data_IF_327054428529
#
_entry.id   IF_327054428529
#
_cell.length_a   1.000
_cell.length_b   1.000
_cell.length_c   1.000
_cell.angle_alpha   90.00
_cell.angle_beta   90.00
_cell.angle_gamma   90.00
#
_symmetry.space_group_name_H-M   'P 1'
#
loop_
_entity.id
_entity.type
_entity.pdbx_description
1 polymer ?
#
# COMPACT_ATOMS: atom_id res chain seq x y z
N UNK A 1 -4.03 -18.50 18.55
CA UNK A 1 -3.59 -17.51 17.47
C UNK A 1 -4.59 -17.37 16.45
N UNK A 2 -4.71 -16.67 15.41
CA UNK A 2 -5.67 -16.88 14.48
C UNK A 2 -4.80 -16.36 13.34
N UNK A 3 -4.80 -16.97 12.05
CA UNK A 3 -3.97 -16.02 10.83
C UNK A 3 -5.06 -15.99 9.55
N UNK A 4 -4.77 -14.85 9.45
CA UNK A 4 -5.45 -14.05 8.22
C UNK A 4 -4.91 -13.46 6.87
N UNK A 5 -4.87 -13.65 6.09
CA UNK A 5 -4.57 -12.83 4.68
C UNK A 5 -5.33 -12.41 3.79
N UNK A 6 -5.32 -11.19 3.19
CA UNK A 6 -6.55 -10.86 2.72
C UNK A 6 -5.67 -9.87 1.73
N UNK A 7 -5.91 -10.04 0.28
CA UNK A 7 -5.54 -9.13 -0.98
C UNK A 7 -6.99 -8.71 -1.53
N UNK A 8 -6.84 -7.35 -1.09
CA UNK A 8 -7.30 -6.51 -1.55
C UNK A 8 -7.20 -5.35 -3.43
N UNK A 9 -7.61 -6.15 -4.30
CA UNK A 9 -7.39 -5.38 -5.94
C UNK A 9 -8.15 -4.99 -6.61
N UNK A 10 -7.81 -3.29 -7.03
CA UNK A 10 -8.95 -2.33 -7.65
C UNK A 10 -8.08 -1.96 -8.62
N UNK A 11 -7.96 -2.79 -9.89
CA UNK A 11 -7.62 -1.64 -11.30
C UNK A 11 -8.30 -0.87 -11.97
N UNK A 12 -9.28 -1.45 -11.97
CA UNK A 12 -10.11 -0.62 -13.07
C UNK A 12 -11.86 -0.14 -12.69
N UNK A 13 -12.43 0.65 -13.42
CA UNK A 13 -14.13 0.81 -12.94
C UNK A 13 -14.53 1.32 -12.45
N UNK A 14 -14.10 2.05 -11.72
CA UNK A 14 -15.00 3.37 -11.03
C UNK A 14 -14.10 4.53 -10.76
N UNK A 15 -15.25 5.55 -10.78
CA UNK A 15 -14.49 7.36 -10.54
C UNK A 15 -14.56 7.59 -9.59
N UNK A 16 -14.88 6.94 -8.27
CA UNK A 16 -14.26 7.54 -7.15
C UNK A 16 -14.53 6.19 -5.96
N UNK A 17 -13.84 5.75 -5.01
CA UNK A 17 -13.94 5.11 -3.92
C UNK A 17 -13.18 5.27 -2.57
N UNK A 18 -14.15 5.16 -1.90
CA UNK A 18 -13.68 4.92 -0.12
C UNK A 18 -13.82 3.83 0.31
N UNK A 19 -12.35 3.29 0.85
CA UNK A 19 -12.42 2.07 1.64
C UNK A 19 -11.94 2.52 2.88
N UNK A 20 -12.52 1.45 3.98
CA UNK A 20 -12.62 1.74 5.46
C UNK A 20 -12.28 0.30 5.73
N UNK A 21 -10.92 -0.18 6.34
CA UNK A 21 -10.10 -1.43 6.91
C UNK A 21 -10.46 -1.38 8.28
N UNK A 22 -10.98 -1.77 9.36
CA UNK A 22 -10.81 -1.76 10.55
C UNK A 22 -10.47 -3.61 11.08
N UNK A 23 -9.13 -3.75 12.01
CA UNK A 23 -9.11 -5.05 12.51
C UNK A 23 -8.62 -5.29 13.57
N UNK A 24 -9.11 -5.76 14.72
CA UNK A 24 -8.36 -6.26 15.77
C UNK A 24 -7.77 -7.20 16.37
N UNK A 25 -6.77 -7.82 16.90
CA UNK A 25 -5.96 -8.65 16.71
C UNK A 25 -5.85 -8.88 18.30
N UNK A 26 -6.30 -10.11 18.59
CA UNK A 26 -5.92 -11.19 19.96
C UNK A 26 -4.56 -11.67 19.98
N UNK A 27 -4.73 -12.15 21.01
CA UNK A 27 -3.11 -12.79 21.27
C UNK A 27 -2.88 -13.81 20.30
N UNK A 28 -1.55 -14.17 19.90
CA UNK A 28 -0.91 -14.47 19.01
C UNK A 28 -1.78 -14.39 17.33
N UNK A 29 -2.76 -13.43 17.42
CA UNK A 29 -3.03 -13.32 15.86
C UNK A 29 -1.86 -12.69 14.69
N UNK A 30 -2.11 -13.17 13.48
CA UNK A 30 -1.17 -12.44 12.67
C UNK A 30 -2.07 -12.28 11.68
N UNK A 31 -1.76 -11.18 10.91
CA UNK A 31 -2.92 -10.49 9.64
C UNK A 31 -1.60 -10.01 8.63
N UNK A 32 -1.89 -10.53 7.43
CA UNK A 32 -1.32 -9.78 6.30
C UNK A 32 -2.17 -8.96 5.45
N UNK A 33 -1.96 -8.02 5.00
CA UNK A 33 -3.26 -7.34 4.75
C UNK A 33 -2.44 -6.49 3.03
N UNK A 34 -2.48 -7.21 1.92
CA UNK A 34 -2.12 -6.46 0.41
C UNK A 34 -2.95 -5.69 0.14
N UNK A 35 -2.76 -5.02 -0.41
CA UNK A 35 -3.26 -3.27 -1.47
C UNK A 35 -2.53 -3.46 -2.60
N UNK A 36 -3.53 -3.47 -3.76
CA UNK A 36 -2.96 -2.97 -5.24
C UNK A 36 -4.24 -2.49 -5.80
N UNK A 37 -3.52 -1.16 -5.72
CA UNK A 37 -4.47 -0.12 -6.61
C UNK A 37 -3.75 0.69 -8.13
N UNK A 38 -4.59 0.55 -8.50
CA UNK A 38 -4.51 1.46 -10.05
C UNK A 38 -5.76 2.34 -10.22
N UNK A 39 -4.89 3.70 -9.99
CA UNK A 39 -6.29 4.96 -10.85
C UNK A 39 -5.49 5.15 -11.94
N UNK A 40 -6.71 6.27 -12.77
CA UNK A 40 -6.21 7.48 -13.92
C UNK A 40 -7.43 7.85 -14.76
N UNK A 41 -6.94 9.05 -14.95
CA UNK A 41 -7.92 9.79 -15.37
C UNK A 41 -8.06 11.03 -14.20
N UNK A 42 -9.38 11.06 -13.89
CA UNK A 42 -9.55 12.03 -12.74
C UNK A 42 -9.95 10.96 -11.71
N UNK A 43 -9.85 9.78 -11.57
CA UNK A 43 -10.30 8.99 -10.23
C UNK A 43 -10.03 9.42 -9.05
N UNK A 44 -10.68 9.27 -8.20
CA UNK A 44 -9.95 9.33 -6.90
C UNK A 44 -10.14 7.76 -5.68
N UNK A 45 -9.12 7.64 -5.15
CA UNK A 45 -9.44 6.32 -4.13
C UNK A 45 -8.13 6.98 -2.88
N UNK A 46 -9.37 6.75 -1.70
CA UNK A 46 -9.18 6.94 -0.23
C UNK A 46 -9.24 5.52 -0.07
N UNK A 47 -7.77 4.62 0.93
CA UNK A 47 -8.10 3.62 1.83
C UNK A 47 -7.83 4.40 3.32
N UNK A 48 -8.38 3.67 4.11
CA UNK A 48 -8.71 3.91 5.46
C UNK A 48 -8.28 2.89 6.23
N UNK A 49 -7.44 2.93 7.06
CA UNK A 49 -7.06 1.25 7.75
C UNK A 49 -6.62 1.61 8.67
N UNK A 50 -7.49 0.40 9.85
CA UNK A 50 -6.99 0.78 11.17
C UNK A 50 -7.24 -0.48 11.83
N UNK A 51 -5.59 -1.00 12.57
CA UNK A 51 -5.34 -2.06 12.84
C UNK A 51 -4.80 -1.84 14.40
N UNK A 52 -5.49 -2.63 15.31
CA UNK A 52 -5.32 -2.68 16.74
C UNK A 52 -4.83 -3.84 17.29
N UNK A 53 -3.77 -4.06 17.60
CA UNK A 53 -3.03 -5.22 18.31
C UNK A 53 -3.23 -5.38 19.25
N UNK A 54 -3.90 -5.62 20.32
CA UNK A 54 -4.69 -5.78 21.50
C UNK A 54 -4.42 -7.17 22.27
N UNK A 55 -3.39 -8.28 22.00
CA UNK A 55 -3.15 -8.97 22.23
C UNK A 55 -1.20 -9.26 22.16
N UNK A 56 -1.07 -9.88 23.16
CA UNK A 56 0.50 -10.23 23.18
C UNK A 56 0.88 -11.10 22.01
N UNK A 57 2.21 -11.14 21.38
CA UNK A 57 2.99 -11.48 20.37
C UNK A 57 1.74 -11.59 18.92
N UNK A 58 0.81 -10.55 18.93
CA UNK A 58 0.25 -10.52 17.19
C UNK A 58 0.85 -9.35 16.85
N UNK A 59 0.94 -9.96 15.78
CA UNK A 59 1.81 -8.72 14.43
C UNK A 59 0.47 -8.77 13.28
N UNK A 60 0.55 -7.92 12.60
CA UNK A 60 0.61 -7.18 11.38
C UNK A 60 1.21 -6.86 10.27
N UNK A 61 1.30 -7.25 8.94
CA UNK A 61 2.02 -6.44 7.79
C UNK A 61 0.98 -6.11 7.09
N UNK A 62 1.17 -4.76 6.43
CA UNK A 62 0.18 -4.33 5.77
C UNK A 62 1.13 -3.61 4.55
N UNK A 63 1.16 -4.28 3.27
CA UNK A 63 1.43 -4.37 1.82
C UNK A 63 0.43 -3.08 1.03
N UNK A 64 0.78 -1.89 0.62
CA UNK A 64 0.27 -1.21 -0.69
C UNK A 64 1.21 -1.04 -1.81
N UNK A 65 0.74 -1.48 -2.42
CA UNK A 65 1.38 -1.06 -3.95
C UNK A 65 0.21 -0.39 -4.92
N UNK A 66 0.56 0.74 -5.40
CA UNK A 66 -0.13 1.52 -5.95
C UNK A 66 0.41 2.26 -7.27
N UNK A 67 -0.59 2.50 -8.51
CA UNK A 67 -0.06 3.24 -9.45
C UNK A 67 -1.04 4.26 -9.75
N UNK A 68 -0.60 5.87 -9.41
CA UNK A 68 -1.83 6.55 -10.09
C UNK A 68 -0.92 7.36 -11.26
N UNK A 69 -2.07 7.52 -12.30
CA UNK A 69 -1.48 7.69 -13.95
C UNK A 69 -2.63 8.90 -13.55
N UNK A 70 -2.21 10.02 -15.03
CA UNK A 70 -2.88 11.10 -15.50
C UNK A 70 -3.41 12.29 -14.26
N UNK A 71 -4.54 12.93 -13.93
CA UNK A 71 -4.89 13.76 -12.82
C UNK A 71 -5.40 13.01 -11.56
N UNK A 72 -5.41 11.62 -11.26
CA UNK A 72 -6.25 10.47 -10.21
C UNK A 72 -5.16 11.12 -9.45
N UNK A 73 -6.31 11.13 -7.81
CA UNK A 73 -5.46 11.04 -6.50
C UNK A 73 -6.10 9.70 -5.95
N UNK A 74 -5.06 9.66 -5.39
CA UNK A 74 -5.11 8.60 -3.89
C UNK A 74 -4.46 9.26 -3.01
N UNK A 75 -5.22 8.28 -1.49
CA UNK A 75 -4.77 8.93 -0.51
C UNK A 75 -4.40 7.19 0.37
N UNK A 76 -3.28 7.56 1.16
CA UNK A 76 -3.81 6.18 1.92
C UNK A 76 -3.80 6.83 3.42
N UNK A 77 -4.67 6.43 4.41
CA UNK A 77 -4.45 6.41 5.90
C UNK A 77 -4.08 5.32 6.57
N UNK A 78 -2.84 4.46 6.51
CA UNK A 78 -3.02 3.89 7.84
C UNK A 78 -2.40 3.93 9.08
N UNK A 79 -3.30 3.29 10.05
CA UNK A 79 -3.17 3.85 11.19
C UNK A 79 -2.63 2.39 12.19
N UNK A 80 -1.79 2.04 12.76
CA UNK A 80 -1.39 0.60 13.69
C UNK A 80 -1.20 0.97 14.90
N UNK A 81 -2.15 0.70 15.66
CA UNK A 81 -2.26 0.78 17.63
C UNK A 81 -1.74 -0.60 17.95
N UNK A 82 -0.58 -0.33 18.62
CA UNK A 82 -0.30 -1.61 19.50
C UNK A 82 -0.17 -1.04 21.02
N UNK A 83 -1.21 -2.10 21.35
CA UNK A 83 -1.41 -1.79 23.01
C UNK A 83 -1.19 -3.08 23.36
N UNK A 84 0.00 -4.13 23.54
CA UNK A 84 0.70 -5.08 23.76
C UNK A 84 1.88 -5.58 23.29
N UNK A 85 2.80 -6.38 23.51
CA UNK A 85 4.04 -6.69 23.41
C UNK A 85 3.70 -7.56 21.83
N UNK A 86 4.11 -6.69 20.51
CA UNK A 86 3.11 -6.86 19.66
C UNK A 86 4.06 -6.14 18.51
N UNK A 87 4.01 -6.63 17.00
CA UNK A 87 4.68 -5.67 15.70
C UNK A 87 3.76 -5.84 14.81
N UNK A 88 3.86 -4.46 14.12
CA UNK A 88 3.66 -4.11 12.88
C UNK A 88 4.38 -3.64 12.11
N UNK A 89 4.13 -3.79 10.86
CA UNK A 89 5.04 -3.50 9.53
C UNK A 89 3.91 -2.85 8.73
N UNK A 90 4.07 -1.72 8.02
CA UNK A 90 3.48 -0.80 7.01
C UNK A 90 4.64 -0.28 6.13
N UNK A 91 4.00 -1.21 4.49
CA UNK A 91 4.56 -0.66 3.29
C UNK A 91 3.59 -0.12 2.41
N UNK A 92 4.20 1.15 1.84
CA UNK A 92 3.01 1.79 1.10
C UNK A 92 4.53 2.52 0.01
N UNK A 93 4.24 1.66 -0.86
CA UNK A 93 5.12 1.84 -2.29
C UNK A 93 4.03 2.33 -3.94
N UNK A 94 4.48 3.28 -4.30
CA UNK A 94 3.22 3.72 -5.25
C UNK A 94 4.53 4.64 -6.51
N UNK A 95 3.92 4.75 -7.42
CA UNK A 95 4.21 5.29 -8.29
C UNK A 95 3.60 6.11 -9.24
N UNK A 96 3.50 7.24 -9.12
CA UNK A 96 3.47 8.30 -9.65
C UNK A 96 3.90 8.75 -11.74
N UNK A 97 2.80 8.50 -12.42
CA UNK A 97 3.13 9.14 -13.75
C UNK A 97 1.71 10.41 -14.10
N UNK A 98 2.31 10.90 -14.88
CA UNK A 98 1.60 11.98 -15.58
C UNK A 98 1.48 13.27 -14.05
N UNK A 99 0.53 13.95 -13.89
CA UNK A 99 -0.36 14.83 -12.88
C UNK A 99 -0.92 14.42 -11.81
N UNK A 100 -0.46 12.88 -11.56
CA UNK A 100 -1.22 11.90 -10.74
C UNK A 100 -0.81 12.68 -9.19
N UNK A 101 -1.43 12.60 -8.08
CA UNK A 101 -1.32 12.34 -6.53
C UNK A 101 -1.43 11.38 -5.87
N UNK A 102 -0.11 11.54 -5.18
CA UNK A 102 -0.63 9.99 -4.09
C UNK A 102 0.09 10.59 -2.85
N UNK A 103 -0.94 10.90 -1.71
CA UNK A 103 -0.56 11.06 -0.32
C UNK A 103 -0.90 9.93 0.62
N UNK A 104 0.54 9.61 1.51
CA UNK A 104 0.40 8.84 2.48
C UNK A 104 0.23 9.36 3.76
N UNK A 105 -0.64 8.85 4.77
CA UNK A 105 -0.82 9.92 5.87
C UNK A 105 -0.64 8.54 6.84
N UNK A 106 0.95 7.73 7.06
CA UNK A 106 0.71 6.86 8.41
C UNK A 106 0.03 7.40 9.73
N UNK A 107 0.00 6.99 10.63
CA UNK A 107 -0.16 7.14 12.03
C UNK A 107 0.76 5.35 12.46
N UNK A 108 1.02 5.86 13.62
CA UNK A 108 1.77 4.54 14.10
C UNK A 108 1.66 4.97 16.29
N UNK A 109 0.83 4.47 17.07
CA UNK A 109 0.63 4.60 18.15
C UNK A 109 1.19 3.26 18.59
N UNK A 110 2.19 3.92 19.79
CA UNK A 110 2.41 2.80 20.71
C UNK A 110 2.21 3.05 21.79
N UNK A 111 0.90 2.70 21.77
CA UNK A 111 0.81 2.55 24.14
C UNK A 111 1.20 1.33 24.88
N UNK A 112 1.67 0.37 24.39
CA UNK A 112 3.07 -0.50 25.00
C UNK A 112 4.23 -0.11 24.72
N UNK A 113 5.14 -0.06 25.74
CA UNK A 113 6.74 0.21 25.63
C UNK A 113 6.97 -1.26 24.62
N UNK A 114 6.57 -2.15 24.69
CA UNK A 114 7.15 -3.44 24.49
C UNK A 114 6.49 -3.64 22.80
N UNK A 115 6.00 -2.47 22.12
CA UNK A 115 5.29 -2.61 20.89
C UNK A 115 6.26 -1.93 19.88
N UNK A 116 6.56 -3.18 18.57
CA UNK A 116 7.13 -2.26 18.13
C UNK A 116 6.82 -2.26 16.31
N UNK A 117 6.62 -1.16 16.39
CA UNK A 117 5.54 -0.77 14.85
C UNK A 117 6.70 -0.03 13.98
N UNK A 118 6.66 -0.51 12.72
CA UNK A 118 7.27 0.18 11.34
C UNK A 118 6.51 0.63 10.59
N UNK A 119 6.75 2.29 9.79
CA UNK A 119 6.21 2.02 8.59
C UNK A 119 7.28 2.76 7.49
N UNK A 120 7.03 2.01 6.01
CA UNK A 120 8.07 2.82 5.27
C UNK A 120 7.71 3.06 3.73
N UNK A 121 7.70 4.08 3.02
CA UNK A 121 7.00 4.75 2.18
C UNK A 121 8.27 4.73 1.00
N UNK A 122 8.05 4.53 -0.18
CA UNK A 122 8.44 4.84 -0.87
C UNK A 122 7.73 5.15 -2.48
N UNK A 123 7.66 6.52 -2.52
CA UNK A 123 6.54 6.94 -3.76
C UNK A 123 7.71 7.91 -4.33
N UNK A 124 7.28 7.46 -5.78
CA UNK A 124 8.44 8.41 -6.60
C UNK A 124 7.86 8.22 -8.48
N UNK A 125 8.65 8.41 -9.42
CA UNK A 125 8.05 8.25 -10.71
C UNK A 125 9.16 7.36 -11.13
N UNK A 126 8.93 6.45 -12.00
CA UNK A 126 9.80 5.03 -12.93
C UNK A 126 10.93 5.65 -13.02
N UNK A 127 12.54 5.37 -12.52
CA UNK A 127 13.34 6.14 -13.37
C UNK A 127 13.18 5.80 -14.40
N UNK A 128 14.27 6.89 -15.48
CA UNK A 128 14.14 6.70 -16.64
C UNK A 128 15.14 5.85 -17.61
N UNK A 129 16.37 5.29 -16.11
CA UNK A 129 17.11 4.42 -16.81
C UNK A 129 16.52 3.25 -16.71
N UNK A 130 15.64 2.73 -16.13
CA UNK A 130 14.76 1.47 -16.48
C UNK A 130 14.15 1.20 -17.25
N UNK A 131 13.45 2.30 -17.99
CA UNK A 131 12.73 2.36 -19.37
C UNK A 131 13.61 1.97 -20.16
N UNK A 132 14.90 3.09 -20.32
CA UNK A 132 16.31 3.08 -21.47
C UNK A 132 16.36 1.52 -21.68
N UNK A 133 16.92 0.90 -20.67
CA UNK A 133 17.14 -0.41 -20.05
C UNK A 133 16.27 -1.65 -20.71
N UNK A 134 15.15 -1.37 -20.92
CA UNK A 134 14.26 -2.62 -21.17
C UNK A 134 13.81 -1.68 -23.28
N UNK A 135 13.88 -0.75 -23.19
CA UNK A 135 13.96 -0.31 -24.77
C UNK A 135 15.61 -0.60 -25.45
N UNK A 136 16.53 -1.51 -25.05
CA UNK A 136 17.67 -2.08 -25.51
C UNK A 136 17.34 -3.00 -25.87
N UNK A 137 16.42 -3.91 -24.90
CA UNK A 137 15.70 -5.01 -25.57
C UNK A 137 14.55 -5.06 -26.72
N UNK A 138 14.77 -3.97 -26.76
CA UNK A 138 13.32 -4.18 -28.31
C UNK A 138 12.20 -3.41 -27.63
N UNK A 139 11.79 -3.52 -26.74
CA UNK A 139 10.36 -2.52 -26.12
C UNK A 139 10.33 -1.25 -26.42
N UNK A 140 9.36 -1.03 -27.02
CA UNK A 140 9.22 0.13 -27.16
C UNK A 140 8.92 1.11 -25.87
N UNK A 141 8.90 2.57 -25.81
CA UNK A 141 9.04 3.19 -24.15
C UNK A 141 7.60 2.83 -23.77
N UNK A 142 6.48 2.64 -24.50
CA UNK A 142 5.18 1.95 -23.89
C UNK A 142 5.28 0.74 -23.23
N UNK A 143 5.53 -0.18 -23.70
CA UNK A 143 6.12 -1.38 -23.80
C UNK A 143 6.89 -1.60 -22.32
N UNK A 144 7.94 -0.75 -22.39
CA UNK A 144 8.65 -0.83 -21.22
C UNK A 144 7.96 -0.21 -19.95
N UNK A 145 7.00 1.01 -19.73
CA UNK A 145 6.19 1.30 -18.76
C UNK A 145 5.24 0.20 -18.68
N UNK A 146 4.83 -0.27 -19.44
CA UNK A 146 3.65 -1.22 -19.07
C UNK A 146 4.32 -2.58 -18.33
N UNK A 147 5.29 -3.26 -18.52
CA UNK A 147 5.79 -4.36 -18.22
C UNK A 147 6.50 -4.00 -17.20
N UNK A 148 6.70 -2.52 -16.36
CA UNK A 148 7.02 -2.13 -15.09
C UNK A 148 6.03 -2.12 -14.33
N UNK A 149 4.84 -1.18 -14.82
CA UNK A 149 3.64 -1.34 -14.05
C UNK A 149 3.15 -2.94 -13.82
N UNK A 150 3.25 -3.65 -14.92
CA UNK A 150 2.86 -5.06 -14.42
C UNK A 150 3.45 -5.87 -13.10
N UNK A 151 4.53 -5.43 -13.34
CA UNK A 151 5.31 -6.68 -12.17
C UNK A 151 5.30 -5.88 -11.14
N UNK A 152 5.55 -4.27 -10.65
CA UNK A 152 5.12 -3.66 -9.52
C UNK A 152 3.56 -3.88 -8.91
N UNK A 153 3.00 -4.07 -9.58
CA UNK A 153 1.58 -4.58 -8.79
C UNK A 153 1.00 -6.12 -8.88
N UNK A 154 1.82 -7.21 -9.17
CA UNK A 154 2.25 -8.32 -9.35
C UNK A 154 3.09 -8.74 -7.68
#
# INVERSE_FOLDING_TARGET
GAYCEMEMVQLRGVTSTVRDTNAELGADAKLVLVEKLLTHDRQTAESNMKVELKGEGSSVQVISRSVAQDDSVQVFNPLVIGEAACRGHVQCDAIIMGNAKVKAIPGIEAASEDAMLVHEAAIGKIAGDQIVKLMTLGLTEEEAEQEILEDFLN
#
